data_IF_489360430129
#
_entry.id   IF_489360430129
#
_cell.length_a   1.000
_cell.length_b   1.000
_cell.length_c   1.000
_cell.angle_alpha   90.00
_cell.angle_beta   90.00
_cell.angle_gamma   90.00
#
_symmetry.space_group_name_H-M   'P 1'
#
loop_
_entity.id
_entity.type
_entity.pdbx_description
1 polymer ?
#
# COMPACT_ATOMS: atom_id res chain seq x y z
N UNK A 1 49.77 7.92 2.46
CA UNK A 1 49.64 6.24 2.32
C UNK A 1 48.38 6.36 3.44
N UNK A 2 48.14 6.74 4.43
CA UNK A 2 47.27 6.23 5.26
C UNK A 2 46.09 6.86 4.85
N UNK A 3 46.06 8.36 4.32
CA UNK A 3 44.73 8.63 4.23
C UNK A 3 44.34 8.05 3.03
N UNK A 4 44.80 7.53 1.84
CA UNK A 4 44.21 6.88 1.11
C UNK A 4 43.97 5.67 0.90
N UNK A 5 44.18 4.81 2.15
CA UNK A 5 44.08 3.75 2.58
C UNK A 5 42.31 3.88 3.45
N UNK A 6 42.49 4.77 4.42
CA UNK A 6 41.44 4.99 4.94
C UNK A 6 40.06 5.72 3.73
N UNK A 7 40.73 6.07 2.67
CA UNK A 7 40.06 6.16 1.66
C UNK A 7 39.46 5.11 1.40
N UNK A 8 40.08 4.38 0.29
CA UNK A 8 39.46 3.09 0.39
C UNK A 8 38.70 2.46 1.01
N UNK A 9 39.10 2.60 2.27
CA UNK A 9 38.22 1.31 3.48
C UNK A 9 36.86 2.12 3.34
N UNK A 10 36.78 3.42 3.27
CA UNK A 10 35.50 4.24 3.40
C UNK A 10 34.84 3.73 2.24
N UNK A 11 34.99 4.26 1.28
CA UNK A 11 34.60 3.55 -0.17
C UNK A 11 34.03 2.51 -0.41
N UNK A 12 34.93 1.39 0.05
CA UNK A 12 34.41 0.18 0.08
C UNK A 12 33.51 -0.19 0.99
N UNK A 13 33.30 -0.20 2.03
CA UNK A 13 32.76 -0.08 3.23
C UNK A 13 31.02 0.97 2.95
N UNK A 14 31.51 1.95 2.27
CA UNK A 14 29.90 2.74 1.60
C UNK A 14 29.52 2.08 0.08
N UNK A 15 30.08 0.92 -0.42
CA UNK A 15 29.62 0.50 -1.76
C UNK A 15 29.73 -1.18 -1.50
N UNK A 16 29.48 -1.38 -0.01
CA UNK A 16 28.85 -2.51 0.55
C UNK A 16 27.03 -2.47 0.25
N UNK A 17 26.57 -2.70 -1.38
CA UNK A 17 25.34 -2.56 -1.14
C UNK A 17 24.72 -3.89 -0.35
N UNK A 18 23.87 -3.43 1.00
CA UNK A 18 23.39 -4.62 1.14
C UNK A 18 22.69 -5.50 0.09
N UNK A 19 23.06 -6.56 0.14
CA UNK A 19 21.91 -7.47 -0.79
C UNK A 19 20.48 -7.48 0.36
N UNK A 20 19.86 -6.52 0.48
CA UNK A 20 18.82 -6.16 1.05
C UNK A 20 17.72 -6.68 0.16
N UNK A 21 17.45 -8.37 1.11
CA UNK A 21 16.40 -9.09 0.35
C UNK A 21 15.49 -8.21 -0.02
N UNK A 22 14.46 -8.24 -0.81
CA UNK A 22 13.31 -7.21 -1.26
C UNK A 22 12.36 -8.28 -0.21
N UNK A 23 12.07 -7.52 0.77
CA UNK A 23 11.09 -8.12 1.49
C UNK A 23 9.68 -8.05 1.27
N UNK A 24 9.56 -6.62 0.19
CA UNK A 24 8.14 -6.73 -0.64
C UNK A 24 7.11 -7.49 -1.47
N UNK A 25 6.44 -7.98 -1.62
CA UNK A 25 5.67 -8.87 -2.29
C UNK A 25 4.57 -8.00 -2.99
N UNK A 26 3.65 -8.76 -3.91
CA UNK A 26 2.55 -8.45 -4.43
C UNK A 26 1.59 -9.53 -4.63
N UNK A 27 0.32 -9.42 -4.35
CA UNK A 27 -0.70 -10.49 -4.08
C UNK A 27 -1.88 -9.84 -5.16
N UNK A 28 -2.40 -10.03 -6.48
CA UNK A 28 -3.26 -9.64 -7.12
C UNK A 28 -2.55 -9.94 -8.62
N UNK A 29 -3.69 -9.60 -9.59
CA UNK A 29 -4.55 -8.53 -9.69
C UNK A 29 -6.08 -9.31 -9.62
N UNK A 30 -6.90 -8.97 -8.80
CA UNK A 30 -8.03 -10.06 -8.55
C UNK A 30 -9.09 -8.83 -8.95
N UNK A 31 -10.00 -9.70 -10.29
CA UNK A 31 -10.95 -9.10 -10.71
C UNK A 31 -11.06 -9.15 -11.89
N UNK A 32 -12.38 -8.11 -12.69
CA UNK A 32 -12.24 -8.07 -14.19
C UNK A 32 -11.24 -7.02 -14.64
N UNK A 33 -11.12 -6.57 -16.27
CA UNK A 33 -10.62 -5.51 -16.59
C UNK A 33 -10.65 -4.28 -17.15
N UNK A 34 -11.86 -3.99 -16.60
CA UNK A 34 -12.89 -3.08 -16.51
C UNK A 34 -12.37 -1.75 -15.98
N UNK A 35 -12.69 -0.68 -16.25
CA UNK A 35 -12.27 0.90 -15.28
C UNK A 35 -10.77 1.32 -15.60
N UNK A 36 -10.43 2.00 -15.17
CA UNK A 36 -9.67 2.72 -15.04
C UNK A 36 -8.30 2.48 -13.45
N UNK A 37 -6.87 2.36 -14.07
CA UNK A 37 -5.87 1.34 -12.79
C UNK A 37 -5.67 2.58 -12.59
N UNK A 38 -5.75 2.44 -11.14
CA UNK A 38 -5.23 3.32 -9.77
C UNK A 38 -4.44 2.48 -8.48
N UNK A 39 -3.46 3.30 -7.98
CA UNK A 39 -2.28 2.49 -7.04
C UNK A 39 -2.48 3.75 -5.56
N UNK A 40 -1.73 3.09 -4.60
CA UNK A 40 -1.72 3.47 -3.74
C UNK A 40 -0.29 3.97 -3.11
N UNK A 41 1.10 3.85 -3.97
CA UNK A 41 2.05 3.67 -3.95
C UNK A 41 3.28 4.68 -3.51
N UNK A 42 2.41 6.07 -3.24
CA UNK A 42 2.66 7.24 -3.00
C UNK A 42 2.38 7.57 -1.48
N UNK A 43 1.34 7.04 -1.07
CA UNK A 43 0.68 7.39 0.26
C UNK A 43 1.17 6.79 1.18
N UNK A 44 2.00 5.91 0.96
CA UNK A 44 2.91 4.96 2.33
C UNK A 44 3.85 5.88 2.94
N UNK A 45 3.91 7.52 2.06
CA UNK A 45 5.31 8.14 2.51
C UNK A 45 4.17 8.81 4.09
N UNK A 46 2.87 8.85 3.83
CA UNK A 46 1.97 9.70 4.92
C UNK A 46 1.68 8.89 6.04
N UNK A 47 2.10 7.53 5.56
CA UNK A 47 2.34 6.68 7.29
C UNK A 47 1.50 5.29 7.05
N UNK A 48 1.56 4.70 8.00
CA UNK A 48 0.87 2.91 8.02
C UNK A 48 -0.82 3.22 7.77
N UNK A 49 -0.99 2.26 7.16
CA UNK A 49 -2.59 2.17 7.20
C UNK A 49 -3.26 2.33 8.61
N UNK A 50 -4.35 3.18 8.64
CA UNK A 50 -4.78 3.56 9.72
C UNK A 50 -6.26 3.60 9.82
N UNK A 51 -7.00 3.42 8.65
CA UNK A 51 -8.37 2.88 8.34
C UNK A 51 -8.67 3.20 6.95
N UNK A 52 -9.93 2.34 6.87
CA UNK A 52 -10.67 1.83 5.68
C UNK A 52 -11.80 2.40 5.64
N UNK A 53 -12.27 2.83 4.21
CA UNK A 53 -13.89 3.35 3.44
C UNK A 53 -14.18 2.04 2.56
N UNK A 54 -15.28 2.09 2.95
CA UNK A 54 -15.59 0.96 1.22
C UNK A 54 -17.04 1.21 1.41
N UNK A 55 -17.34 1.83 0.22
CA UNK A 55 -18.82 1.93 -0.24
C UNK A 55 -19.13 0.26 -0.67
N UNK A 56 -20.23 0.18 -0.24
CA UNK A 56 -20.80 -1.26 -0.74
C UNK A 56 -22.05 -1.23 -1.66
N UNK A 57 -22.66 -2.02 -2.60
CA UNK A 57 -24.39 -1.99 -2.26
C UNK A 57 -24.96 -3.30 -2.30
N UNK A 58 -26.08 -3.68 -2.79
CA UNK A 58 -26.08 -4.90 -2.60
C UNK A 58 -25.11 -6.40 -3.05
N UNK A 59 -24.62 -5.98 -4.28
CA UNK A 59 -23.94 -7.06 -5.08
C UNK A 59 -22.50 -6.46 -5.19
N UNK A 60 -22.07 -5.48 -5.09
CA UNK A 60 -20.52 -5.05 -4.96
C UNK A 60 -19.71 -4.39 -3.83
N UNK A 61 -18.75 -4.45 -4.00
CA UNK A 61 -17.94 -2.87 -3.72
C UNK A 61 -17.69 -1.99 -4.70
N UNK A 62 -18.15 -0.90 -4.33
CA UNK A 62 -18.16 0.37 -5.52
C UNK A 62 -17.56 1.40 -5.47
N UNK A 63 -16.50 1.71 -4.18
CA UNK A 63 -15.47 2.20 -3.93
C UNK A 63 -14.69 1.94 -2.79
N UNK A 64 -13.47 2.66 -2.69
CA UNK A 64 -12.33 2.20 -1.50
C UNK A 64 -11.88 4.06 -1.31
N UNK A 65 -11.36 3.93 -0.18
CA UNK A 65 -10.70 4.55 0.26
C UNK A 65 -9.82 4.70 1.40
N UNK A 66 -8.77 4.38 1.61
CA UNK A 66 -7.54 4.44 2.76
C UNK A 66 -7.06 5.25 3.22
N UNK A 67 -6.55 5.01 4.44
CA UNK A 67 -5.80 6.41 5.22
C UNK A 67 -4.60 5.81 5.73
N UNK A 68 -3.58 6.60 5.28
CA UNK A 68 -2.51 6.58 5.50
C UNK A 68 -1.58 7.31 7.08
N UNK A 69 -1.56 7.03 7.45
CA UNK A 69 -1.12 7.38 9.28
C UNK A 69 -2.17 8.49 9.29
N UNK A 70 -2.43 10.03 9.02
CA UNK A 70 -3.51 10.88 9.46
C UNK A 70 -4.46 11.24 8.19
N UNK A 71 -3.62 10.94 7.23
CA UNK A 71 -4.33 11.50 5.54
C UNK A 71 -4.89 10.61 4.70
N UNK A 72 -6.11 10.82 4.11
CA UNK A 72 -7.04 9.75 3.66
C UNK A 72 -6.59 9.96 2.21
N UNK A 73 -6.38 8.72 1.63
CA UNK A 73 -6.15 8.42 -0.23
C UNK A 73 -7.29 9.44 -0.97
N UNK A 74 -7.01 9.45 -2.35
CA UNK A 74 -7.85 10.26 -3.50
C UNK A 74 -8.95 8.94 -3.32
N UNK A 75 -10.36 9.07 -3.29
CA UNK A 75 -11.63 8.40 -3.15
C UNK A 75 -11.47 7.64 -4.34
N UNK A 76 -11.40 5.93 -4.78
CA UNK A 76 -11.67 5.67 -5.93
C UNK A 76 -12.82 4.84 -6.17
N UNK A 77 -13.72 4.77 -7.25
CA UNK A 77 -15.37 3.86 -7.21
C UNK A 77 -16.13 4.70 -7.76
N UNK A 78 -17.40 4.73 -7.41
CA UNK A 78 -18.69 4.82 -7.85
C UNK A 78 -19.27 5.44 -6.58
N UNK A 79 -20.58 6.26 -6.76
CA UNK A 79 -20.99 6.72 -5.75
C UNK A 79 -22.63 5.91 -5.08
N UNK A 80 -22.89 5.02 -6.44
CA UNK A 80 -23.89 4.35 -5.61
C UNK A 80 -23.52 2.93 -4.52
N UNK A 81 -24.15 3.41 -3.45
CA UNK A 81 -24.07 2.86 -2.29
C UNK A 81 -23.50 3.39 -0.60
N UNK A 82 -23.69 2.57 0.34
CA UNK A 82 -23.60 2.98 1.66
C UNK A 82 -21.96 3.03 1.95
N UNK A 83 -21.56 4.23 2.62
CA UNK A 83 -19.90 4.09 2.85
C UNK A 83 -19.89 3.80 4.41
N UNK A 84 -18.82 2.82 4.50
CA UNK A 84 -18.59 1.87 5.82
C UNK A 84 -17.44 2.60 5.78
N UNK A 85 -17.28 2.47 6.90
CA UNK A 85 -15.80 3.13 7.97
C UNK A 85 -15.61 2.04 8.94
N UNK A 86 -13.80 1.40 8.85
CA UNK A 86 -13.91 1.11 10.00
C UNK A 86 -12.33 1.91 10.24
N UNK A 87 -11.90 2.07 11.58
CA UNK A 87 -10.53 2.63 12.09
C UNK A 87 -9.53 1.28 12.77
N UNK A 88 -8.35 1.21 12.46
CA UNK A 88 -7.71 0.32 12.80
C UNK A 88 -6.88 0.51 14.77
N UNK A 89 -7.00 -0.27 16.00
CA UNK A 89 -6.91 0.21 16.72
C UNK A 89 -5.10 0.75 16.31
N UNK A 90 -4.15 1.45 17.39
CA UNK A 90 -3.04 2.11 17.30
C UNK A 90 -1.71 0.65 17.26
N UNK A 91 -0.84 1.05 16.49
CA UNK A 91 -0.32 -0.28 16.10
C UNK A 91 -0.73 -1.41 15.63
N UNK A 92 -2.36 -1.44 14.92
CA UNK A 92 -2.67 -3.00 14.50
C UNK A 92 -2.41 -2.53 13.09
N UNK A 93 -2.23 -4.28 12.30
CA UNK A 93 -2.21 -3.91 10.87
C UNK A 93 -2.63 -4.95 10.31
N UNK A 94 -2.98 -5.38 8.54
CA UNK A 94 -3.31 -6.14 8.31
C UNK A 94 -2.14 -7.15 7.94
N UNK A 95 -2.60 -8.13 8.41
CA UNK A 95 -1.76 -9.09 7.83
C UNK A 95 -2.34 -10.47 6.84
N UNK A 96 -3.52 -10.44 6.15
CA UNK A 96 -4.02 -11.47 5.61
C UNK A 96 -5.12 -10.30 4.72
N UNK A 97 -5.52 -10.78 3.46
CA UNK A 97 -6.83 -9.68 3.13
C UNK A 97 -7.31 -11.60 1.99
N UNK A 98 -8.62 -11.41 2.36
CA UNK A 98 -9.60 -12.43 1.30
C UNK A 98 -10.36 -12.11 1.14
N UNK A 99 -11.35 -11.97 0.00
CA UNK A 99 -12.34 -11.85 -0.78
C UNK A 99 -12.64 -12.71 -1.79
N UNK A 100 -13.91 -11.99 -2.24
CA UNK A 100 -14.43 -12.64 -3.51
C UNK A 100 -14.48 -11.82 -4.86
N UNK A 101 -14.81 -12.26 -5.93
CA UNK A 101 -14.95 -11.52 -6.88
C UNK A 101 -16.17 -12.26 -7.80
N UNK A 102 -16.48 -11.32 -8.99
CA UNK A 102 -17.04 -11.89 -10.59
C UNK A 102 -16.29 -11.13 -11.40
N UNK A 103 -16.48 -11.77 -12.40
CA UNK A 103 -16.03 -11.51 -13.52
C UNK A 103 -17.27 -10.96 -14.65
N UNK A 104 -17.42 -9.71 -14.83
CA UNK A 104 -18.10 -9.04 -15.80
C UNK A 104 -16.96 -7.97 -16.92
#
# INVERSE_FOLDING_TARGET
>A
MLAVALLVLLCASASANSIQSRTSSYSGEYGGKGGKRFSHSGNQLDGPITAFRIRVNRYYIVGLQVRYGTVWSDYVGGTQGDLEEIFLHPGESVIQVSGKYKSY
#
